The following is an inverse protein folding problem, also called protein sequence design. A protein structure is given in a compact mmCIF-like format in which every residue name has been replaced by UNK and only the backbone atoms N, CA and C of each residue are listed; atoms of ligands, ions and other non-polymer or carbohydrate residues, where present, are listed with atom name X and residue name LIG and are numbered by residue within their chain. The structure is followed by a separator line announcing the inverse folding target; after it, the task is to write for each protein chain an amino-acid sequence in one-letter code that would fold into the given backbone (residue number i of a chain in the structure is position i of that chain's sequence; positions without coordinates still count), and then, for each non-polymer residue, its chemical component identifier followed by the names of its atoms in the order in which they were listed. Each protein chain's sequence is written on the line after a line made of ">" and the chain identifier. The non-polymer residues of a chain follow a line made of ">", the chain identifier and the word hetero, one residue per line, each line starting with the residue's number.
data_IF_468109515850
#
_entry.id   IF_468109515850
#
_cell.length_a   1.000
_cell.length_b   1.000
_cell.length_c   1.000
_cell.angle_alpha   90.00
_cell.angle_beta   90.00
_cell.angle_gamma   90.00
#
_symmetry.space_group_name_H-M   'P 1'
#
loop_
_entity.id
_entity.type
_entity.pdbx_description
1 polymer ?
#
# COMPACT_ATOMS: atom_id res chain seq x y z
N UNK A 1 -14.33 0.82 17.82
CA UNK A 1 -15.11 2.25 17.43
C UNK A 1 -14.81 2.25 16.24
N UNK A 2 -16.15 2.11 15.10
CA UNK A 2 -15.99 2.08 13.78
C UNK A 2 -15.26 2.94 13.35
N UNK A 3 -14.66 3.70 13.42
CA UNK A 3 -14.01 4.82 13.50
C UNK A 3 -11.95 4.61 13.47
N UNK A 4 -12.03 3.59 13.45
CA UNK A 4 -10.43 2.80 13.42
C UNK A 4 -10.39 2.23 11.78
N UNK A 5 -10.86 2.46 11.23
CA UNK A 5 -11.00 1.84 9.67
C UNK A 5 -10.89 3.12 8.61
N UNK A 6 -9.80 2.68 7.46
CA UNK A 6 -10.38 3.81 6.33
C UNK A 6 -8.66 4.30 5.90
N UNK A 7 -8.70 5.31 5.04
CA UNK A 7 -7.98 6.39 5.03
C UNK A 7 -8.54 7.89 5.12
N UNK A 8 -8.99 7.77 6.38
CA UNK A 8 -9.56 9.24 6.42
C UNK A 8 -8.64 9.88 7.28
N UNK A 9 -8.23 11.45 7.21
CA UNK A 9 -6.99 12.02 7.75
C UNK A 9 -6.83 11.65 9.42
N UNK A 10 -7.82 11.82 10.14
CA UNK A 10 -7.98 11.27 11.19
C UNK A 10 -7.02 9.63 11.93
N UNK A 11 -7.92 8.55 10.80
CA UNK A 11 -7.19 7.18 10.94
C UNK A 11 -5.38 7.53 10.27
N UNK A 12 -5.31 7.99 9.57
CA UNK A 12 -3.76 8.04 9.17
C UNK A 12 -2.89 8.41 10.08
N UNK A 13 -3.11 9.79 10.70
CA UNK A 13 -2.34 10.16 11.84
C UNK A 13 -2.52 9.06 13.00
N UNK A 14 -3.49 8.75 13.60
CA UNK A 14 -3.51 8.17 14.85
C UNK A 14 -3.26 7.00 14.46
N UNK A 15 -2.90 5.95 13.42
CA UNK A 15 -2.49 4.91 12.76
C UNK A 15 -1.03 4.81 13.04
N UNK A 16 -0.61 5.66 12.48
CA UNK A 16 0.98 6.40 11.81
C UNK A 16 1.76 6.13 13.22
N UNK A 17 1.05 7.47 14.31
CA UNK A 17 1.29 7.77 15.71
C UNK A 17 1.76 6.47 16.27
N UNK A 18 0.89 5.79 16.13
CA UNK A 18 -0.07 4.42 17.26
C UNK A 18 0.93 3.51 16.62
N UNK A 19 1.59 3.18 15.13
CA UNK A 19 2.56 2.04 14.53
C UNK A 19 3.90 2.53 15.06
N UNK A 20 4.52 3.79 14.93
CA UNK A 20 5.96 4.31 15.46
C UNK A 20 6.12 4.32 16.78
N UNK A 21 4.73 4.64 17.79
CA UNK A 21 5.12 4.33 19.00
C UNK A 21 4.96 2.85 19.19
N UNK A 22 4.65 1.62 18.56
CA UNK A 22 5.17 0.07 18.42
C UNK A 22 6.61 -0.32 18.45
N UNK A 23 6.78 0.52 17.28
CA UNK A 23 8.05 0.18 16.33
C UNK A 23 9.18 0.85 16.96
N UNK A 24 8.41 1.72 18.15
CA UNK A 24 10.37 2.58 18.75
C UNK A 24 10.51 2.88 18.11
N UNK A 25 10.50 4.07 16.75
CA UNK A 25 10.92 4.84 15.92
C UNK A 25 9.99 6.20 15.49
N UNK A 26 11.08 7.37 15.90
CA UNK A 26 10.28 8.58 15.32
C UNK A 26 9.79 9.07 13.84
N UNK A 27 10.22 7.95 12.95
CA UNK A 27 9.96 7.83 11.52
C UNK A 27 10.03 6.36 10.91
N UNK A 28 8.99 6.45 10.12
CA UNK A 28 9.23 5.40 8.72
C UNK A 28 10.19 6.15 7.20
N UNK A 29 10.85 5.43 6.60
CA UNK A 29 10.94 6.03 5.45
C UNK A 29 9.65 6.67 4.73
N UNK A 30 8.74 5.18 4.26
CA UNK A 30 7.77 5.18 3.31
C UNK A 30 6.31 5.00 4.83
N UNK A 31 5.61 5.48 4.13
CA UNK A 31 4.45 4.85 4.81
C UNK A 31 3.11 4.83 3.97
N UNK A 32 2.69 3.15 3.85
CA UNK A 32 1.76 2.84 2.58
C UNK A 32 0.20 3.02 3.14
N UNK A 33 -0.62 3.22 2.15
CA UNK A 33 -2.07 3.27 2.28
C UNK A 33 -2.07 2.11 1.92
N UNK A 34 -2.91 1.07 2.91
CA UNK A 34 -2.94 -0.52 2.46
C UNK A 34 -3.86 -0.91 1.29
N UNK A 35 -4.97 -0.25 1.22
CA UNK A 35 -6.30 -0.59 0.32
C UNK A 35 -6.65 0.44 -0.09
N UNK A 36 -7.39 1.00 -1.27
CA UNK A 36 -8.36 1.94 -1.69
C UNK A 36 -8.77 2.52 -0.40
N UNK A 37 -9.69 3.18 -0.32
CA UNK A 37 -11.12 3.74 0.48
C UNK A 37 -12.16 4.74 -0.42
N UNK A 38 -12.77 3.92 -1.28
CA UNK A 38 -14.07 4.91 -2.16
C UNK A 38 -14.94 5.48 -0.99
N UNK A 39 -15.01 5.57 0.71
CA UNK A 39 -15.33 6.38 1.47
C UNK A 39 -14.82 7.98 2.07
N UNK A 40 -13.99 8.23 1.63
CA UNK A 40 -12.75 9.39 1.70
C UNK A 40 -12.19 10.00 0.54
N UNK A 41 -12.69 11.09 0.30
CA UNK A 41 -12.36 11.85 -0.61
C UNK A 41 -10.80 11.53 -0.85
N UNK A 42 -10.47 11.42 -2.41
CA UNK A 42 -8.63 11.48 -2.23
C UNK A 42 -7.83 12.15 -1.89
N UNK A 43 -8.50 14.32 -2.32
CA UNK A 43 -7.93 14.88 -1.30
C UNK A 43 -7.93 15.00 -0.04
N UNK A 44 -8.78 14.33 0.96
CA UNK A 44 -8.43 14.20 2.02
C UNK A 44 -7.14 13.28 2.35
N UNK A 45 -7.48 12.11 1.80
CA UNK A 45 -6.25 11.02 1.64
C UNK A 45 -4.37 11.52 1.52
N UNK A 46 -4.35 12.74 0.20
CA UNK A 46 -2.87 12.78 -0.27
C UNK A 46 -2.67 14.08 0.98
N UNK A 47 -3.55 14.96 1.42
CA UNK A 47 -3.33 15.90 2.55
C UNK A 47 -3.04 15.30 3.63
N UNK A 48 -3.33 14.24 3.94
CA UNK A 48 -3.01 13.54 5.14
C UNK A 48 -2.27 12.92 5.45
N UNK A 49 -1.06 12.15 4.00
CA UNK A 49 -0.28 11.47 3.59
C UNK A 49 0.85 12.99 3.69
N UNK A 50 0.35 14.32 2.99
CA UNK A 50 1.44 15.00 2.86
C UNK A 50 1.76 15.61 4.37
N UNK A 51 0.70 15.96 5.03
CA UNK A 51 0.91 16.17 6.59
C UNK A 51 1.96 15.56 6.80
N UNK A 52 1.93 14.47 6.99
CA UNK A 52 2.60 12.90 8.30
C UNK A 52 3.83 13.27 7.99
N UNK A 53 3.97 13.56 6.46
CA UNK A 53 5.29 13.73 5.87
C UNK A 53 6.23 14.79 5.85
N UNK A 54 5.53 15.94 6.12
CA UNK A 54 5.86 17.29 7.14
C UNK A 54 6.10 17.42 7.89
N UNK A 55 5.28 16.90 8.76
CA UNK A 55 5.27 16.26 10.45
C UNK A 55 6.87 15.71 10.89
N UNK A 56 7.45 15.11 9.98
CA UNK A 56 8.43 14.08 10.25
C UNK A 56 8.36 12.84 10.79
N UNK A 57 6.82 11.99 10.47
CA UNK A 57 6.48 11.00 11.28
C UNK A 57 6.86 10.05 9.72
N UNK A 58 7.14 10.54 8.47
CA UNK A 58 7.46 9.90 7.09
C UNK A 58 8.62 10.51 6.08
N UNK A 59 9.26 10.01 5.87
CA UNK A 59 10.00 10.66 4.96
C UNK A 59 8.77 10.26 3.41
N UNK A 60 8.51 9.58 3.31
CA UNK A 60 7.76 9.41 1.63
C UNK A 60 5.98 8.92 2.17
N UNK A 61 5.34 8.37 0.78
CA UNK A 61 4.48 7.72 0.78
C UNK A 61 4.26 7.39 -0.57
N UNK A 62 3.41 5.88 -0.11
CA UNK A 62 3.04 4.93 -1.19
C UNK A 62 1.73 4.24 -0.79
N UNK A 63 1.19 3.93 -2.40
CA UNK A 63 -0.15 2.98 -2.48
C UNK A 63 0.12 1.51 -2.56
N UNK A 64 -0.69 0.85 -2.32
CA UNK A 64 -1.11 -0.90 -2.29
C UNK A 64 -2.27 -0.87 -2.62
N UNK A 65 -2.09 -2.01 -3.99
CA UNK A 65 -3.70 -2.76 -3.88
C UNK A 65 -4.50 -1.75 -4.77
N UNK A 66 -3.87 -0.66 -4.94
CA UNK A 66 -4.62 0.71 -5.92
C UNK A 66 -4.80 0.43 -7.26
N UNK A 67 -5.39 0.66 -8.18
CA UNK A 67 -5.80 0.88 -9.21
C UNK A 67 -4.60 1.72 -10.48
N UNK A 68 -4.41 1.68 -11.19
CA UNK A 68 -3.90 2.82 -12.03
C UNK A 68 -4.49 3.63 -11.90
N UNK A 69 -5.80 3.72 -11.97
CA UNK A 69 -6.71 4.98 -11.93
C UNK A 69 -6.30 6.04 -10.67
N UNK A 70 -6.57 5.37 -9.98
CA UNK A 70 -6.50 5.61 -8.20
C UNK A 70 -5.40 6.01 -7.98
N UNK A 71 -3.85 5.69 -8.83
CA UNK A 71 -2.82 6.34 -8.43
C UNK A 71 -2.50 7.37 -9.34
N UNK A 72 -3.02 7.51 -10.15
CA UNK A 72 -2.73 8.80 -11.10
C UNK A 72 -4.08 10.06 -10.56
N UNK A 73 -4.91 9.41 -10.30
CA UNK A 73 -5.80 10.61 -9.31
C UNK A 73 -5.22 11.14 -8.00
N UNK A 74 -4.34 10.28 -7.47
CA UNK A 74 -3.67 10.77 -6.17
C UNK A 74 -2.64 11.98 -6.89
N UNK A 75 -1.69 11.18 -7.92
CA UNK A 75 -0.79 11.94 -8.71
C UNK A 75 -1.05 13.34 -8.91
N UNK A 76 -2.97 13.20 -9.04
CA UNK A 76 -3.40 14.59 -10.15
C UNK A 76 -3.69 15.62 -9.11
N UNK A 77 -4.71 15.42 -7.44
CA UNK A 77 -4.81 15.59 -6.77
C UNK A 77 -3.20 16.51 -5.91
N UNK A 78 -2.66 15.93 -6.00
CA UNK A 78 -0.96 16.17 -5.57
C UNK A 78 -0.46 17.70 -6.42
N UNK A 79 -0.19 17.44 -7.91
CA UNK A 79 -0.40 18.47 -8.14
C UNK A 79 -1.09 20.12 -8.27
N UNK A 80 -2.36 19.28 -8.14
CA UNK A 80 -3.38 20.56 -8.76
C UNK A 80 -3.29 21.51 -7.03
N UNK A 81 -2.86 20.71 -6.03
CA UNK A 81 -2.73 20.99 -4.91
C UNK A 81 -1.16 21.40 -4.37
N UNK A 82 -0.34 21.32 -4.93
CA UNK A 82 1.19 21.59 -4.78
C UNK A 82 1.45 20.49 -3.31
N UNK A 83 1.04 19.38 -3.41
CA UNK A 83 0.56 18.30 -2.24
C UNK A 83 2.34 17.29 -2.64
N UNK A 84 2.56 16.27 -1.83
CA UNK A 84 3.32 15.28 -2.10
C UNK A 84 2.69 14.29 -3.00
N UNK A 85 2.81 14.02 -3.75
CA UNK A 85 2.37 12.70 -4.40
C UNK A 85 3.50 11.36 -3.77
N UNK A 86 2.07 10.21 -4.40
CA UNK A 86 3.14 8.42 -4.15
C UNK A 86 4.26 9.04 -4.90
N UNK A 87 5.04 7.44 -3.68
CA UNK A 87 6.61 7.40 -5.01
C UNK A 87 6.44 5.99 -5.37
N UNK A 88 5.40 4.96 -4.87
CA UNK A 88 5.78 4.12 -4.82
C UNK A 88 4.04 3.12 -4.84
N UNK A 89 3.89 2.34 -5.69
CA UNK A 89 3.04 0.85 -5.62
C UNK A 89 3.48 0.19 -4.93
N UNK A 90 2.76 -1.01 -4.02
CA UNK A 90 3.09 -2.25 -3.57
C UNK A 90 1.54 -3.30 -4.21
N UNK A 91 2.59 -4.04 -4.94
CA UNK A 91 1.32 -5.05 -5.35
C UNK A 91 1.87 -6.20 -5.64
N UNK A 92 0.58 -7.47 -5.67
CA UNK A 92 0.77 -8.57 -5.84
C UNK A 92 1.79 -8.75 -7.19
N UNK A 93 2.63 -9.46 -6.99
CA UNK A 93 2.97 -10.23 -8.42
C UNK A 93 3.59 -11.91 -7.91
N UNK A 94 3.75 -12.36 -8.99
CA UNK A 94 3.95 -13.58 -9.00
C UNK A 94 3.69 -14.42 -10.29
N UNK A 95 3.53 -16.01 -10.52
CA UNK A 95 3.69 -16.43 -12.08
C UNK A 95 2.08 -16.67 -12.16
N UNK A 96 1.11 -16.60 -11.05
CA UNK A 96 -0.45 -16.95 -11.33
C UNK A 96 -0.77 -15.13 -11.47
N UNK A 97 -0.21 -14.25 -10.84
CA UNK A 97 -0.44 -13.03 -10.95
C UNK A 97 0.18 -11.79 -11.72
N UNK A 98 0.11 -11.58 -12.90
CA UNK A 98 1.01 -10.79 -13.52
C UNK A 98 0.80 -9.30 -14.77
N UNK A 99 -0.45 -9.58 -14.04
CA UNK A 99 -0.86 -8.09 -15.11
C UNK A 99 -0.82 -7.00 -14.97
N UNK A 100 -0.99 -6.92 -13.56
CA UNK A 100 -0.85 -5.58 -13.32
C UNK A 100 0.33 -4.74 -13.18
N UNK A 101 1.42 -5.51 -12.47
CA UNK A 101 2.56 -5.37 -13.00
C UNK A 101 3.70 -5.48 -14.09
N UNK A 102 3.09 -6.17 -15.28
CA UNK A 102 3.46 -6.07 -16.52
C UNK A 102 2.92 -5.54 -17.41
N UNK A 103 1.61 -5.26 -17.28
CA UNK A 103 0.94 -4.13 -18.55
C UNK A 103 0.61 -3.00 -18.28
N UNK A 104 0.15 -3.14 -16.98
CA UNK A 104 -0.45 -1.25 -16.25
C UNK A 104 0.56 -0.64 -15.62
N UNK A 105 1.51 -1.16 -14.95
CA UNK A 105 2.52 -0.16 -14.22
C UNK A 105 3.67 0.41 -14.92
N UNK A 106 4.44 -0.48 -15.53
CA UNK A 106 5.44 0.28 -16.69
C UNK A 106 4.87 1.75 -17.52
N UNK A 107 3.48 2.46 -17.76
CA UNK A 107 3.29 3.01 -18.34
C UNK A 107 2.88 4.20 -17.24
N UNK A 108 2.77 3.80 -15.97
CA UNK A 108 2.86 4.92 -14.63
C UNK A 108 4.37 5.45 -14.52
N UNK A 109 5.19 4.12 -14.42
CA UNK A 109 6.80 4.56 -14.32
C UNK A 109 7.11 5.74 -14.69
N UNK A 110 6.87 5.19 -16.39
CA UNK A 110 7.74 6.42 -17.82
C UNK A 110 6.79 7.59 -17.05
N UNK A 111 5.28 8.03 -16.84
CA UNK A 111 4.97 8.78 -17.14
C UNK A 111 5.20 10.06 -15.42
N UNK A 112 5.10 9.19 -14.62
CA UNK A 112 4.98 9.88 -12.91
C UNK A 112 6.07 9.72 -12.07
N UNK A 113 7.30 8.72 -12.43
CA UNK A 113 8.10 7.93 -12.06
C UNK A 113 8.00 7.08 -10.86
N UNK A 114 7.03 6.95 -10.75
CA UNK A 114 6.45 5.63 -9.99
C UNK A 114 7.19 4.52 -9.52
N UNK A 115 7.78 4.23 -8.45
CA UNK A 115 8.55 3.06 -8.05
C UNK A 115 7.93 1.35 -8.03
N UNK A 116 7.90 0.60 -8.13
CA UNK A 116 6.94 -0.50 -7.64
C UNK A 116 7.49 -1.45 -6.47
N UNK A 117 6.80 -2.08 -5.58
CA UNK A 117 7.26 -2.97 -4.89
C UNK A 117 6.42 -3.79 -4.25
N UNK A 118 7.21 -5.55 -4.80
CA UNK A 118 6.10 -6.38 -4.95
C UNK A 118 5.70 -7.36 -3.90
N UNK A 119 4.91 -8.18 -3.32
CA UNK A 119 4.38 -8.68 -2.46
C UNK A 119 3.93 -10.35 -2.67
N UNK A 120 4.27 -11.22 -2.70
CA UNK A 120 3.98 -12.78 -2.67
C UNK A 120 4.45 -13.40 -3.40
N UNK A 121 5.48 -13.18 -3.94
CA UNK A 121 6.42 -13.76 -4.84
C UNK A 121 6.44 -15.22 -5.61
N UNK A 122 5.81 -16.09 -4.09
CA UNK A 122 5.42 -17.42 -4.26
C UNK A 122 4.04 -17.57 -4.04
N UNK A 123 3.53 -17.12 -3.88
CA UNK A 123 1.79 -17.03 -4.08
C UNK A 123 1.52 -17.49 -2.47
N UNK A 124 1.60 -17.10 -1.48
CA UNK A 124 1.25 -17.50 -0.42
C UNK A 124 2.43 -18.83 0.28
N UNK A 125 3.17 -19.63 -0.69
CA UNK A 125 3.82 -20.81 -0.63
C UNK A 125 2.98 -21.47 -1.71
N UNK A 126 2.09 -21.65 -2.44
CA UNK A 126 1.40 -22.35 -3.48
C UNK A 126 2.72 -22.38 -4.65
N UNK A 127 3.90 -21.65 -5.06
CA UNK A 127 4.60 -21.47 -6.14
C UNK A 127 5.67 -22.56 -5.34
N UNK A 128 5.91 -23.17 -4.18
CA UNK A 128 6.97 -24.21 -3.29
C UNK A 128 7.10 -25.12 -3.82
N UNK A 129 5.63 -26.04 -4.27
CA UNK A 129 5.43 -27.23 -4.69
C UNK A 129 4.84 -27.93 -3.34
N UNK A 130 5.14 -27.29 -2.30
CA UNK A 130 4.61 -27.95 -0.82
C UNK A 130 3.63 -28.25 -0.90
N UNK A 131 2.37 -28.30 -1.77
CA UNK A 131 0.99 -28.52 -1.46
C UNK A 131 1.02 -29.90 -2.62
N UNK A 132 1.71 -30.27 -3.54
CA UNK A 132 1.53 -30.96 -4.32
C UNK A 132 1.07 -32.74 -3.90
N UNK A 133 1.41 -33.02 -2.54
CA UNK A 133 1.08 -34.37 -2.27
C UNK A 133 -0.27 -33.62 -0.66
N UNK A 134 -0.78 -32.91 -0.78
CA UNK A 134 -1.95 -32.58 0.26
C UNK A 134 -1.67 -31.04 1.23
N UNK A 135 -2.24 -30.86 2.15
CA UNK A 135 -1.70 -29.94 3.02
C UNK A 135 -1.14 -30.18 3.91
N UNK A 136 0.43 -29.60 4.10
CA UNK A 136 1.29 -29.89 5.47
C UNK A 136 1.16 -29.31 6.54
N UNK A 137 1.31 -30.11 7.84
CA UNK A 137 0.55 -29.63 9.18
C UNK A 137 0.85 -27.98 9.59
N UNK A 138 1.96 -27.94 9.27
CA UNK A 138 2.25 -26.34 9.82
C UNK A 138 2.76 -25.82 8.08
N UNK A 139 1.83 -25.64 7.51
CA UNK A 139 2.05 -24.73 6.19
C UNK A 139 0.82 -23.89 6.54
N UNK A 140 0.46 -22.79 5.79
CA UNK A 140 -0.38 -21.43 6.01
C UNK A 140 -1.71 -21.85 5.89
N UNK A 141 -1.93 -23.39 4.65
CA UNK A 141 -2.94 -24.00 4.25
C UNK A 141 -3.72 -24.48 5.40
N UNK A 142 -2.86 -25.12 6.28
CA UNK A 142 -3.19 -25.60 7.50
C UNK A 142 -3.84 -25.46 8.73
N UNK A 143 -3.76 -23.44 8.74
CA UNK A 143 -4.52 -22.64 9.39
C UNK A 143 -6.02 -22.72 9.81
N UNK A 144 -6.69 -23.20 10.41
CA UNK A 144 -8.02 -23.15 11.37
C UNK A 144 -8.25 -21.46 10.80
N UNK A 145 -8.85 -20.80 10.28
CA UNK A 145 -9.50 -18.81 10.46
C UNK A 145 -10.65 -19.65 11.28
N UNK A 146 -10.16 -18.87 12.59
CA UNK A 146 -11.42 -18.79 13.23
C UNK A 146 -12.62 -17.40 13.02
#
# INVERSE_FOLDING_TARGET
>A
AETEKGLSRKHIIEGLRSSLERLQLDYVDIVFANKPDSSVPMEEIVRAFTQVINDNHSFYWGTSRWSPMEIMEAYSIARQFNLIPPICEQTEYNLFQREKVETFLPDIFKKIGLGTMTWSPLACGLLTGKYEDGVPLHSRAAIKVR
#
